data_IF_027057337352
#
_entry.id   IF_027057337352
#
_cell.length_a   1.000
_cell.length_b   1.000
_cell.length_c   1.000
_cell.angle_alpha   90.00
_cell.angle_beta   90.00
_cell.angle_gamma   90.00
#
_symmetry.space_group_name_H-M   'P 1'
#
loop_
_entity.id
_entity.type
_entity.pdbx_description
1 polymer ?
#
# COMPACT_ATOMS: atom_id res chain seq x y z
N UNK A 1 2.98 -18.97 -6.05
CA UNK A 1 3.44 -17.90 -5.51
C UNK A 1 2.65 -17.19 -5.12
N UNK A 2 2.73 -16.21 -3.86
CA UNK A 2 1.81 -15.53 -3.83
C UNK A 2 1.30 -13.97 -5.14
N UNK A 3 0.34 -13.93 -5.47
CA UNK A 3 0.13 -13.15 -6.88
C UNK A 3 0.50 -11.55 -6.57
N UNK A 4 0.38 -10.83 -7.47
CA UNK A 4 0.62 -9.10 -7.33
C UNK A 4 -0.14 -8.60 -7.28
N UNK A 5 0.29 -7.97 -5.69
CA UNK A 5 -0.96 -6.81 -5.58
C UNK A 5 -0.93 -5.83 -6.34
N UNK A 6 -2.60 -5.29 -7.23
CA UNK A 6 -2.23 -4.18 -7.93
C UNK A 6 -3.08 -2.90 -6.81
N UNK A 7 -2.53 -1.98 -6.45
CA UNK A 7 -3.16 -0.90 -5.89
C UNK A 7 -3.63 0.84 -6.07
N UNK A 8 -4.26 0.99 -6.17
CA UNK A 8 -4.88 2.49 -5.82
C UNK A 8 -4.83 3.23 -4.60
N UNK A 9 -4.56 4.29 -4.80
CA UNK A 9 -4.27 5.05 -3.82
C UNK A 9 -5.12 6.74 -4.01
N UNK A 10 -5.73 6.84 -2.66
CA UNK A 10 -6.34 8.29 -2.95
C UNK A 10 -6.15 8.87 -1.64
N UNK A 11 -6.63 10.39 -1.92
CA UNK A 11 -6.82 11.46 -0.40
C UNK A 11 -8.47 11.02 -0.23
N UNK A 12 -8.63 11.30 0.98
CA UNK A 12 -10.01 11.31 1.59
C UNK A 12 -9.97 12.67 2.29
N UNK A 13 -11.30 13.64 2.14
CA UNK A 13 -11.78 14.67 3.04
C UNK A 13 -12.20 14.18 3.74
N UNK A 14 -12.80 13.30 4.21
CA UNK A 14 -13.84 13.57 5.25
C UNK A 14 -14.00 11.73 5.61
N UNK A 15 -13.23 11.46 6.54
CA UNK A 15 -12.21 12.01 7.59
C UNK A 15 -10.95 12.16 6.79
N UNK A 16 -10.49 13.34 7.24
CA UNK A 16 -9.33 13.64 6.06
C UNK A 16 -8.14 12.63 6.60
N UNK A 17 -7.35 11.57 5.00
CA UNK A 17 -6.70 10.76 4.89
C UNK A 17 -6.17 10.26 3.75
N UNK A 18 -5.30 8.84 3.53
CA UNK A 18 -4.97 8.42 2.47
C UNK A 18 -5.86 7.05 2.54
N UNK A 19 -6.57 6.83 1.13
CA UNK A 19 -7.43 5.35 1.83
C UNK A 19 -6.44 4.28 0.47
N UNK A 20 -5.66 3.53 0.89
CA UNK A 20 -4.75 2.73 -0.20
C UNK A 20 -5.84 1.66 0.23
N UNK A 21 -6.10 0.62 -1.44
CA UNK A 21 -7.05 -0.59 -2.26
C UNK A 21 -6.54 -1.37 -2.63
N UNK A 22 -6.53 -2.52 -2.67
CA UNK A 22 -5.60 -3.55 -3.46
C UNK A 22 -6.36 -4.59 -3.88
N UNK A 23 -6.72 -5.21 -5.02
CA UNK A 23 -6.69 -6.35 -5.41
C UNK A 23 -5.48 -7.48 -6.00
N UNK A 24 -6.46 -8.41 -6.73
CA UNK A 24 -5.19 -8.90 -8.01
C UNK A 24 -5.99 -8.62 -8.93
N UNK A 25 -5.23 -8.90 -10.70
CA UNK A 25 -5.45 -9.03 -12.07
C UNK A 25 -6.84 -9.97 -12.32
N UNK A 26 -6.66 -11.21 -11.67
CA UNK A 26 -7.54 -12.60 -11.42
C UNK A 26 -7.03 -13.35 -10.42
N UNK A 27 -8.06 -13.88 -9.89
CA UNK A 27 -8.08 -14.59 -8.74
C UNK A 27 -7.32 -16.00 -9.57
N UNK A 28 -6.39 -16.50 -9.10
CA UNK A 28 -5.76 -17.95 -8.91
C UNK A 28 -6.63 -18.45 -7.96
N UNK A 29 -7.51 -19.72 -8.36
CA UNK A 29 -8.04 -20.63 -7.50
C UNK A 29 -7.01 -21.52 -6.70
N UNK A 30 -5.87 -21.66 -7.64
CA UNK A 30 -4.38 -22.49 -7.17
C UNK A 30 -3.70 -21.83 -6.00
N UNK A 31 -3.81 -20.68 -6.37
CA UNK A 31 -2.75 -19.74 -5.14
C UNK A 31 -3.26 -20.27 -3.89
N UNK A 32 -2.13 -20.44 -3.13
CA UNK A 32 -1.91 -20.57 -1.44
C UNK A 32 -2.93 -19.09 -1.08
N UNK A 33 -3.44 -19.56 -0.01
CA UNK A 33 -4.23 -18.38 0.76
C UNK A 33 -3.03 -17.77 1.49
N UNK A 34 -3.70 -16.13 0.89
CA UNK A 34 -2.54 -15.07 1.75
C UNK A 34 -2.93 -15.18 3.38
N UNK A 35 -1.82 -14.45 3.84
CA UNK A 35 -1.43 -14.64 5.43
C UNK A 35 -1.49 -13.26 5.50
N UNK A 36 -1.23 -12.56 4.71
CA UNK A 36 -0.65 -10.78 5.21
C UNK A 36 -0.31 -10.06 4.31
N UNK A 37 -0.20 -8.92 4.26
CA UNK A 37 0.01 -7.73 3.39
C UNK A 37 0.59 -7.20 4.41
N UNK A 38 2.55 -6.82 3.94
CA UNK A 38 3.40 -5.52 4.03
C UNK A 38 3.02 -4.63 3.25
N UNK A 39 3.06 -3.15 3.84
CA UNK A 39 2.42 -2.12 2.99
C UNK A 39 3.84 -0.81 3.76
N UNK A 40 4.80 -0.52 2.82
CA UNK A 40 5.59 0.21 2.66
C UNK A 40 5.21 1.27 1.86
N UNK A 41 6.34 2.99 2.86
CA UNK A 41 6.17 4.03 2.29
C UNK A 41 7.58 4.71 2.16
N UNK A 42 7.49 5.53 1.89
CA UNK A 42 8.77 6.32 1.22
C UNK A 42 8.05 8.21 1.11
N UNK A 43 8.61 9.05 2.09
CA UNK A 43 8.38 10.33 2.15
C UNK A 43 9.40 11.30 1.19
N UNK A 44 9.02 11.85 0.42
CA UNK A 44 9.77 13.81 0.18
C UNK A 44 10.25 13.86 1.27
N UNK A 45 11.57 14.73 1.45
CA UNK A 45 12.26 15.90 2.37
C UNK A 45 12.08 16.91 1.53
N UNK A 46 12.40 17.75 2.44
CA UNK A 46 12.53 19.34 2.00
C UNK A 46 13.69 19.40 1.51
N UNK A 47 14.34 18.58 0.74
CA UNK A 47 15.44 18.48 -0.08
C UNK A 47 15.11 17.83 -1.54
N UNK A 48 14.06 17.48 -1.50
CA UNK A 48 13.26 16.80 -3.01
C UNK A 48 13.66 15.74 -3.00
N UNK A 49 14.58 14.86 -2.18
CA UNK A 49 15.31 13.73 -2.26
C UNK A 49 13.78 12.87 -1.28
N UNK A 50 14.10 11.28 -1.61
CA UNK A 50 13.16 10.37 -0.75
C UNK A 50 13.90 9.56 0.10
N UNK A 51 12.86 9.45 1.77
CA UNK A 51 13.03 8.73 2.13
C UNK A 51 13.50 6.88 2.29
N UNK A 52 14.61 6.51 3.06
CA UNK A 52 14.08 5.15 2.83
C UNK A 52 12.71 4.86 2.93
N UNK A 53 12.80 3.57 2.58
CA UNK A 53 11.38 2.65 2.27
C UNK A 53 11.44 1.83 3.74
N UNK A 54 9.95 2.56 4.34
CA UNK A 54 9.77 2.18 5.88
C UNK A 54 8.53 1.22 5.74
N UNK A 55 8.35 0.30 6.31
CA UNK A 55 7.13 -0.38 6.91
C UNK A 55 6.37 0.39 7.50
N UNK A 56 4.85 0.62 6.62
CA UNK A 56 3.94 1.04 7.64
C UNK A 56 3.17 0.36 8.82
N UNK A 57 3.23 -1.07 8.23
CA UNK A 57 2.31 -1.92 9.02
C UNK A 57 2.14 -3.05 8.08
N UNK A 58 1.60 -4.13 8.77
CA UNK A 58 0.92 -5.79 8.30
C UNK A 58 0.11 -5.57 8.76
N UNK A 59 -0.71 -6.10 7.27
CA UNK A 59 -1.89 -5.92 7.64
C UNK A 59 -2.78 -7.65 7.58
N UNK A 60 -3.32 -8.48 8.03
CA UNK A 60 -3.66 -9.97 7.89
C UNK A 60 -5.03 -9.91 6.67
N UNK A 61 -4.25 -10.82 5.66
CA UNK A 61 -5.72 -11.20 4.51
C UNK A 61 -6.83 -11.49 4.82
N UNK A 62 -7.56 -11.00 4.08
CA UNK A 62 -8.99 -11.33 4.74
C UNK A 62 -9.64 -11.49 2.79
N UNK A 63 -10.91 -11.21 2.70
CA UNK A 63 -11.38 -10.51 1.49
C UNK A 63 -10.81 -10.06 0.30
N UNK A 64 -10.29 -10.07 -0.28
CA UNK A 64 -10.40 -9.11 -1.69
C UNK A 64 -11.73 -8.84 -2.63
N UNK A 65 -11.63 -7.28 -2.58
CA UNK A 65 -10.70 -6.20 -2.80
C UNK A 65 -10.50 -6.09 -1.34
N UNK A 66 -9.27 -5.26 -0.65
CA UNK A 66 -8.83 -5.01 0.55
C UNK A 66 -8.38 -3.61 0.73
N UNK A 67 -8.83 -2.96 1.81
CA UNK A 67 -8.53 -1.71 1.71
C UNK A 67 -8.53 -1.11 3.01
N UNK A 68 -7.51 -0.13 2.93
CA UNK A 68 -6.97 0.50 4.47
C UNK A 68 -6.78 1.83 4.36
N UNK A 69 -7.45 2.74 5.63
CA UNK A 69 -7.08 4.03 5.63
C UNK A 69 -5.58 4.76 6.77
N UNK A 70 -4.95 5.45 6.00
CA UNK A 70 -4.09 5.89 6.89
C UNK A 70 -4.21 7.43 7.02
N UNK A 71 -4.80 7.19 8.35
CA UNK A 71 -4.78 8.89 8.99
C UNK A 71 -3.41 9.86 9.46
N UNK A 72 -3.28 10.56 8.12
CA UNK A 72 -2.63 11.77 7.69
C UNK A 72 -2.20 12.38 9.01
N UNK A 73 -1.66 12.59 9.82
CA UNK A 73 -1.38 13.87 10.59
C UNK A 73 -0.65 15.00 10.18
N UNK A 74 -0.11 15.64 10.55
CA UNK A 74 0.61 16.99 9.53
C UNK A 74 1.33 16.67 8.80
N UNK A 75 1.19 15.21 7.45
CA UNK A 75 2.04 14.90 7.03
C UNK A 75 1.78 15.25 5.11
N UNK A 76 0.32 16.53 5.93
CA UNK A 76 -0.48 16.25 3.87
C UNK A 76 0.48 16.97 3.30
N UNK A 77 1.38 17.46 3.77
CA UNK A 77 2.29 18.63 2.96
C UNK A 77 3.31 17.86 1.87
N UNK A 78 3.77 16.62 2.49
CA UNK A 78 4.70 16.03 1.30
C UNK A 78 4.10 15.13 0.75
N UNK A 79 4.71 14.99 -0.66
CA UNK A 79 4.59 13.65 -1.55
C UNK A 79 5.06 12.30 -0.81
N UNK A 80 3.86 11.59 -0.51
CA UNK A 80 3.94 9.93 -0.52
C UNK A 80 3.98 9.05 -1.77
N UNK A 81 5.14 7.87 -1.62
CA UNK A 81 5.33 6.72 -2.49
C UNK A 81 4.63 5.37 -1.46
N UNK A 82 4.09 4.65 -2.22
CA UNK A 82 3.44 3.46 -1.57
C UNK A 82 3.87 1.76 -2.44
N UNK A 83 3.98 1.29 -1.64
CA UNK A 83 3.99 -0.14 -2.64
C UNK A 83 3.37 -1.13 -1.30
N UNK A 84 2.62 -2.49 -1.25
CA UNK A 84 2.39 -3.74 -1.10
C UNK A 84 3.17 -4.90 -1.45
N UNK A 85 3.78 -5.85 -0.65
CA UNK A 85 4.18 -7.01 -0.93
C UNK A 85 3.14 -8.18 -0.06
N UNK A 86 2.55 -9.39 -0.51
CA UNK A 86 1.74 -10.29 0.02
C UNK A 86 2.90 -11.71 0.72
N UNK A 87 2.54 -12.03 1.35
CA UNK A 87 3.09 -13.24 2.44
C UNK A 87 2.01 -14.21 1.96
N UNK A 88 2.17 -15.47 1.75
CA UNK A 88 1.65 -16.51 2.01
C UNK A 88 1.24 -17.35 3.13
N UNK A 89 0.26 -18.10 4.00
CA UNK A 89 0.56 -19.58 4.71
C UNK A 89 1.48 -19.94 5.08
N UNK A 90 2.50 -19.72 3.69
CA UNK A 90 3.81 -20.77 3.71
C UNK A 90 5.07 -20.60 4.26
N UNK A 91 4.63 -18.64 4.37
CA UNK A 91 5.81 -17.81 4.54
C UNK A 91 6.77 -17.08 3.11
N UNK A 92 6.07 -17.65 2.34
CA UNK A 92 7.12 -17.26 0.94
C UNK A 92 6.04 -15.75 0.52
N UNK A 93 6.80 -14.82 0.02
CA UNK A 93 6.72 -13.81 -0.38
C UNK A 93 6.36 -13.67 -1.85
N UNK A 94 5.50 -12.85 -2.52
CA UNK A 94 5.35 -12.63 -3.96
C UNK A 94 6.11 -11.11 -4.44
N UNK A 95 6.04 -10.80 -5.74
CA UNK A 95 5.81 -9.50 -6.49
C UNK A 95 5.55 -8.34 -5.41
N UNK A 96 6.56 -7.44 -5.80
CA UNK A 96 5.82 -6.44 -4.91
C UNK A 96 4.86 -5.45 -6.07
N UNK A 97 3.69 -4.61 -5.39
CA UNK A 97 2.85 -3.76 -6.38
C UNK A 97 3.79 -2.87 -7.35
N UNK A 98 3.39 -1.96 -8.11
CA UNK A 98 3.79 -1.04 -9.06
C UNK A 98 3.83 0.41 -7.83
N UNK A 99 4.69 1.32 -7.67
CA UNK A 99 4.83 2.17 -6.95
C UNK A 99 4.34 3.64 -7.40
N UNK A 100 3.05 3.57 -6.43
CA UNK A 100 1.73 4.56 -6.59
C UNK A 100 2.44 6.16 -5.72
N UNK A 101 2.61 7.32 -6.03
CA UNK A 101 2.71 8.67 -5.98
C UNK A 101 1.67 8.79 -5.90
N UNK A 102 1.67 9.96 -4.58
CA UNK A 102 0.40 11.00 -3.80
C UNK A 102 1.04 12.12 -3.81
N UNK A 103 0.86 13.28 -4.28
CA UNK A 103 1.13 14.71 -3.42
C UNK A 103 0.41 15.35 -3.31
N UNK A 104 0.84 16.05 -2.35
CA UNK A 104 -0.28 17.43 -1.83
C UNK A 104 -1.35 17.30 -2.59
N UNK A 105 -2.35 17.67 -2.56
CA UNK A 105 -3.58 18.24 -3.46
C UNK A 105 -3.00 19.73 -3.45
N UNK A 106 -3.31 20.14 -4.66
CA UNK A 106 -3.16 21.70 -5.09
C UNK A 106 -4.57 22.35 -4.84
N UNK A 107 -4.69 22.80 -3.95
CA UNK A 107 -6.04 23.63 -3.17
C UNK A 107 -6.43 24.48 -4.82
#
# INVERSE_FOLDING_TARGET
MPQKPIMKVARTQNPQGIALVWNVEEVDPDAATMDCYYIYVAQERSDGTFSKWKTMGVIKAVRLPMACRLSVGKTTDKTLCFLIIGKDVFGRYGPYSDVHTISPGKT
#
